data_IF_097658385986
#
_entry.id   IF_097658385986
#
_cell.length_a   1.000
_cell.length_b   1.000
_cell.length_c   1.000
_cell.angle_alpha   90.00
_cell.angle_beta   90.00
_cell.angle_gamma   90.00
#
_symmetry.space_group_name_H-M   'P 1'
#
loop_
_entity.id
_entity.type
_entity.pdbx_description
1 polymer ?
#
# COMPACT_ATOMS: atom_id res chain seq x y z
N UNK A 1 -6.65 -6.32 -15.99
CA UNK A 1 -7.46 -7.88 -16.01
C UNK A 1 -8.87 -7.51 -17.23
N UNK A 2 -8.57 -8.28 -18.39
CA UNK A 2 -8.89 -8.59 -19.52
C UNK A 2 -10.77 -9.89 -19.32
N UNK A 3 -11.47 -9.52 -19.69
CA UNK A 3 -12.79 -10.40 -19.73
C UNK A 3 -12.78 -11.84 -21.03
N UNK A 4 -11.44 -11.42 -22.11
CA UNK A 4 -11.40 -12.36 -22.96
C UNK A 4 -10.31 -13.29 -22.23
N UNK A 5 -11.25 -14.55 -22.24
CA UNK A 5 -10.17 -15.74 -21.66
C UNK A 5 -10.28 -17.31 -22.25
N UNK A 6 -9.39 -18.10 -21.99
CA UNK A 6 -9.75 -19.24 -22.49
C UNK A 6 -10.82 -19.81 -22.61
N UNK A 7 -11.76 -20.19 -24.13
CA UNK A 7 -12.49 -21.25 -23.68
C UNK A 7 -12.07 -22.44 -23.86
N UNK A 8 -13.03 -23.29 -22.75
CA UNK A 8 -12.60 -24.46 -22.65
C UNK A 8 -13.05 -25.44 -23.36
N UNK A 9 -12.49 -25.73 -24.99
CA UNK A 9 -12.66 -26.87 -26.05
C UNK A 9 -11.80 -27.35 -26.19
N UNK A 10 -12.18 -28.04 -26.74
CA UNK A 10 -10.98 -29.05 -27.44
C UNK A 10 -9.68 -28.88 -28.06
N UNK A 11 -10.01 -27.74 -29.24
CA UNK A 11 -9.07 -27.00 -29.32
C UNK A 11 -7.97 -26.55 -28.51
N UNK A 12 -8.55 -25.37 -27.42
CA UNK A 12 -7.51 -25.12 -26.23
C UNK A 12 -7.03 -25.78 -25.56
N UNK A 13 -7.91 -26.84 -25.25
CA UNK A 13 -6.97 -28.04 -24.46
C UNK A 13 -5.53 -28.56 -25.63
N UNK A 14 -5.81 -29.20 -26.47
CA UNK A 14 -4.94 -29.66 -27.73
C UNK A 14 -3.85 -28.63 -27.81
N UNK A 15 -4.05 -27.18 -27.45
CA UNK A 15 -3.36 -26.33 -27.81
C UNK A 15 -2.41 -26.05 -26.44
N UNK A 16 -3.00 -25.96 -25.39
CA UNK A 16 -1.92 -26.19 -24.05
C UNK A 16 -1.17 -27.32 -23.98
N UNK A 17 -1.63 -28.06 -24.61
CA UNK A 17 -0.87 -29.95 -24.28
C UNK A 17 0.00 -30.08 -25.22
N UNK A 18 0.18 -29.30 -26.50
CA UNK A 18 1.86 -29.13 -26.83
C UNK A 18 2.39 -28.06 -26.38
N UNK A 19 1.70 -26.95 -26.18
CA UNK A 19 2.29 -25.62 -25.28
C UNK A 19 3.41 -26.08 -24.11
N UNK A 20 2.36 -27.54 -23.63
CA UNK A 20 2.82 -28.06 -22.46
C UNK A 20 4.24 -28.87 -22.67
N UNK A 21 4.04 -29.94 -24.03
CA UNK A 21 4.95 -30.61 -24.05
C UNK A 21 6.38 -29.79 -24.41
N UNK A 22 6.51 -29.05 -24.83
CA UNK A 22 7.28 -28.28 -25.48
C UNK A 22 8.08 -27.61 -24.24
N UNK A 23 7.37 -26.97 -23.43
CA UNK A 23 8.24 -25.92 -21.77
C UNK A 23 8.30 -27.59 -21.48
N UNK A 24 7.73 -28.57 -21.28
CA UNK A 24 8.49 -29.94 -20.16
C UNK A 24 9.64 -30.19 -21.01
N UNK A 25 10.19 -30.53 -22.21
CA UNK A 25 11.19 -30.69 -22.48
C UNK A 25 12.22 -30.14 -22.85
N UNK A 26 12.23 -28.38 -22.49
CA UNK A 26 13.18 -27.67 -22.16
C UNK A 26 13.16 -27.21 -20.71
N UNK A 27 12.66 -27.48 -19.83
CA UNK A 27 12.84 -27.25 -18.14
C UNK A 27 12.22 -28.62 -17.65
N UNK A 28 13.35 -28.89 -16.88
CA UNK A 28 13.43 -30.57 -15.85
C UNK A 28 13.07 -30.17 -14.54
N UNK A 29 12.48 -29.09 -14.02
CA UNK A 29 11.48 -29.37 -13.01
C UNK A 29 10.70 -30.18 -12.76
N UNK A 30 10.30 -30.92 -11.73
CA UNK A 30 9.52 -31.30 -11.53
C UNK A 30 8.22 -30.57 -11.27
N UNK A 31 8.26 -29.45 -11.05
CA UNK A 31 6.93 -28.46 -10.65
C UNK A 31 7.21 -27.45 -11.94
N UNK A 32 5.82 -27.17 -12.74
CA UNK A 32 5.42 -26.67 -13.53
C UNK A 32 4.26 -25.54 -13.12
N UNK A 33 4.30 -24.05 -12.74
CA UNK A 33 3.63 -23.03 -12.48
C UNK A 33 2.18 -22.85 -13.79
N UNK A 34 0.98 -23.28 -13.79
CA UNK A 34 0.25 -23.12 -14.93
C UNK A 34 -0.56 -21.30 -14.40
N UNK A 35 -0.38 -20.55 -13.60
CA UNK A 35 -0.88 -19.43 -13.62
C UNK A 35 -2.64 -20.05 -12.53
N UNK A 36 -3.27 -19.16 -13.51
CA UNK A 36 -4.55 -19.55 -13.03
C UNK A 36 -5.66 -18.30 -12.15
N UNK A 37 -4.44 -17.40 -11.93
CA UNK A 37 -5.10 -16.02 -11.50
C UNK A 37 -5.77 -14.95 -12.47
N UNK A 38 -6.78 -14.25 -11.69
CA UNK A 38 -7.20 -13.07 -12.55
C UNK A 38 -8.31 -13.62 -13.88
N UNK A 39 -9.15 -14.79 -13.52
CA UNK A 39 -9.56 -15.47 -14.99
C UNK A 39 -11.18 -14.93 -14.83
N UNK A 40 -11.59 -13.65 -14.94
CA UNK A 40 -13.05 -13.08 -15.20
C UNK A 40 -13.87 -14.12 -16.24
N UNK A 41 -15.27 -14.53 -15.24
CA UNK A 41 -16.29 -15.51 -15.41
C UNK A 41 -17.14 -14.76 -17.04
N UNK A 42 -17.12 -14.05 -16.47
CA UNK A 42 -17.94 -12.73 -17.67
C UNK A 42 -18.10 -13.54 -19.58
N UNK A 43 -17.06 -13.80 -19.56
CA UNK A 43 -16.98 -14.43 -21.18
C UNK A 43 -17.68 -15.81 -21.21
N UNK A 44 -17.54 -16.81 -20.16
CA UNK A 44 -17.73 -18.32 -19.90
C UNK A 44 -19.60 -18.03 -19.38
N UNK A 45 -20.44 -16.74 -18.86
CA UNK A 45 -21.23 -16.63 -18.63
C UNK A 45 -21.93 -16.53 -19.77
N UNK A 46 -21.30 -15.74 -20.96
CA UNK A 46 -22.09 -15.09 -21.92
C UNK A 46 -22.16 -16.56 -23.04
N UNK A 47 -21.19 -17.43 -22.80
CA UNK A 47 -20.71 -18.36 -23.97
C UNK A 47 -22.12 -19.43 -24.17
N UNK A 48 -22.45 -19.72 -24.62
CA UNK A 48 -23.32 -20.66 -24.78
C UNK A 48 -22.76 -21.93 -24.55
N UNK A 49 -21.56 -22.09 -25.09
CA UNK A 49 -20.84 -23.28 -25.28
C UNK A 49 -20.47 -23.95 -23.86
N UNK A 50 -20.18 -22.80 -23.07
CA UNK A 50 -19.71 -22.54 -21.42
C UNK A 50 -20.77 -23.71 -21.15
N UNK A 51 -22.10 -22.50 -21.06
CA UNK A 51 -23.00 -22.81 -20.42
C UNK A 51 -23.58 -24.00 -20.07
N UNK A 52 -23.47 -24.98 -21.34
CA UNK A 52 -23.90 -26.37 -21.98
C UNK A 52 -22.88 -27.19 -21.28
N UNK A 53 -21.48 -26.76 -21.18
CA UNK A 53 -20.34 -28.04 -21.03
C UNK A 53 -20.66 -27.58 -19.18
N UNK A 54 -21.24 -26.81 -18.34
CA UNK A 54 -21.26 -26.83 -17.12
C UNK A 54 -22.57 -27.50 -17.22
N UNK A 55 -23.44 -27.69 -18.06
CA UNK A 55 -24.75 -28.49 -17.32
C UNK A 55 -24.11 -29.77 -17.73
N UNK A 56 -23.53 -30.39 -18.91
CA UNK A 56 -22.89 -31.61 -19.41
C UNK A 56 -22.30 -32.13 -18.26
N UNK A 57 -21.46 -31.59 -17.48
CA UNK A 57 -20.17 -31.80 -16.35
C UNK A 57 -20.76 -31.87 -15.18
N UNK A 58 -21.87 -31.54 -15.09
CA UNK A 58 -22.63 -31.36 -13.49
C UNK A 58 -21.76 -30.26 -12.43
N UNK A 59 -21.16 -28.96 -13.33
CA UNK A 59 -20.77 -28.13 -12.61
C UNK A 59 -21.77 -27.36 -12.02
N UNK A 60 -21.38 -26.49 -10.63
CA UNK A 60 -22.11 -25.27 -10.11
C UNK A 60 -22.53 -24.50 -11.00
N UNK A 61 -21.63 -23.49 -11.54
CA UNK A 61 -21.28 -22.51 -11.52
C UNK A 61 -19.86 -22.18 -12.56
N UNK A 62 -19.57 -20.94 -13.26
CA UNK A 62 -18.43 -20.42 -13.86
C UNK A 62 -17.10 -21.07 -12.88
N UNK A 63 -17.36 -21.03 -12.12
CA UNK A 63 -16.08 -21.56 -10.84
C UNK A 63 -15.47 -22.76 -10.81
N UNK A 64 -16.70 -24.11 -10.81
CA UNK A 64 -16.79 -25.29 -10.88
C UNK A 64 -16.02 -25.43 -12.87
N UNK A 65 -16.32 -24.49 -13.44
CA UNK A 65 -15.48 -24.55 -15.23
C UNK A 65 -14.06 -24.66 -14.68
N UNK A 66 -13.58 -23.27 -14.42
CA UNK A 66 -12.42 -23.05 -14.10
C UNK A 66 -11.63 -24.61 -13.17
N UNK A 67 -12.33 -24.82 -12.18
CA UNK A 67 -11.43 -26.05 -11.68
C UNK A 67 -11.81 -27.38 -12.70
N UNK A 68 -12.98 -27.38 -13.22
CA UNK A 68 -12.64 -28.51 -14.04
C UNK A 68 -11.58 -28.26 -15.66
N UNK A 69 -11.26 -27.19 -15.80
CA UNK A 69 -10.36 -26.75 -16.68
C UNK A 69 -9.12 -27.24 -16.23
N UNK A 70 -8.75 -26.86 -15.13
CA UNK A 70 -7.54 -26.97 -13.81
C UNK A 70 -7.06 -28.25 -14.03
N UNK A 71 -8.25 -28.92 -13.52
CA UNK A 71 -7.84 -30.29 -13.07
C UNK A 71 -7.58 -31.09 -14.92
N UNK A 72 -8.41 -30.93 -15.56
CA UNK A 72 -7.81 -31.78 -16.77
C UNK A 72 -6.13 -31.15 -17.14
N UNK A 73 -6.28 -30.23 -17.23
CA UNK A 73 -4.43 -29.53 -17.40
C UNK A 73 -3.58 -30.66 -16.65
N UNK A 74 -3.73 -30.37 -15.25
CA UNK A 74 -3.50 -30.75 -13.95
C UNK A 74 -3.01 -32.83 -14.55
N UNK A 75 -4.21 -33.41 -14.23
CA UNK A 75 -3.83 -34.70 -15.02
C UNK A 75 -3.11 -34.78 -16.03
N UNK A 76 -2.95 -34.14 -17.17
CA UNK A 76 -2.43 -34.39 -18.44
C UNK A 76 -0.56 -34.17 -18.16
N UNK A 77 -0.51 -33.38 -17.41
CA UNK A 77 0.59 -32.71 -16.86
C UNK A 77 1.05 -33.59 -15.59
N UNK A 78 0.46 -34.12 -14.84
CA UNK A 78 0.67 -35.36 -13.96
C UNK A 78 1.19 -36.63 -14.59
N UNK A 79 0.19 -36.99 -15.80
CA UNK A 79 0.60 -37.89 -16.77
C UNK A 79 2.36 -37.74 -17.45
N UNK A 80 3.15 -37.04 -17.21
CA UNK A 80 4.34 -36.78 -17.95
C UNK A 80 5.32 -36.73 -17.38
N UNK A 81 4.86 -37.02 -15.59
CA UNK A 81 5.82 -37.16 -14.39
C UNK A 81 5.94 -35.69 -13.58
N UNK A 82 5.05 -34.41 -14.12
CA UNK A 82 5.27 -33.49 -13.57
C UNK A 82 4.55 -33.00 -12.62
N UNK A 83 4.41 -32.14 -11.46
CA UNK A 83 3.19 -31.36 -10.74
C UNK A 83 2.54 -30.05 -11.19
N UNK A 84 1.79 -29.44 -10.68
CA UNK A 84 1.84 -28.34 -10.51
C UNK A 84 1.90 -27.66 -9.92
N UNK A 85 2.15 -26.24 -9.69
CA UNK A 85 1.79 -24.90 -9.12
C UNK A 85 0.57 -23.90 -9.52
N UNK A 86 -0.04 -23.62 -8.70
CA UNK A 86 -1.30 -22.52 -9.17
C UNK A 86 -1.20 -21.46 -8.07
N UNK A 87 -1.80 -19.89 -8.73
CA UNK A 87 -2.01 -19.16 -7.10
C UNK A 87 -3.25 -19.57 -6.91
N UNK A 88 -3.21 -18.80 -5.42
CA UNK A 88 -4.65 -19.55 -4.55
C UNK A 88 -6.15 -19.84 -5.28
N UNK A 89 -5.95 -18.88 -6.22
CA UNK A 89 -7.35 -18.79 -7.13
C UNK A 89 -8.11 -20.05 -7.48
N UNK A 90 -6.54 -21.39 -7.81
CA UNK A 90 -7.15 -22.99 -8.25
C UNK A 90 -7.90 -23.43 -6.66
N UNK A 91 -7.65 -22.87 -5.88
CA UNK A 91 -8.55 -23.35 -4.70
C UNK A 91 -10.19 -23.69 -5.05
N UNK A 92 -10.75 -22.65 -6.07
CA UNK A 92 -12.33 -21.96 -6.33
C UNK A 92 -12.41 -23.57 -7.41
N UNK A 93 -13.32 -24.00 -6.77
CA UNK A 93 -14.09 -25.44 -6.72
C UNK A 93 -13.63 -26.53 -6.94
N UNK A 94 -12.59 -26.84 -5.79
CA UNK A 94 -12.01 -27.70 -5.70
C UNK A 94 -10.15 -27.73 -6.57
N UNK A 95 -9.46 -28.39 -5.08
CA UNK A 95 -7.67 -28.93 -5.48
C UNK A 95 -7.70 -29.89 -5.94
N UNK A 96 -6.74 -30.40 -7.23
CA UNK A 96 -6.89 -31.38 -7.67
C UNK A 96 -5.09 -32.15 -6.42
N UNK A 97 -5.90 -33.03 -6.23
CA UNK A 97 -4.85 -33.89 -4.68
C UNK A 97 -3.10 -33.49 -4.89
N UNK A 98 -2.74 -33.43 -5.99
CA UNK A 98 -1.06 -33.24 -6.13
C UNK A 98 -0.83 -31.79 -6.46
N UNK A 99 -1.88 -30.51 -6.63
CA UNK A 99 -1.54 -29.48 -7.12
C UNK A 99 -0.66 -28.78 -5.68
N UNK A 100 0.06 -28.17 -6.08
CA UNK A 100 0.49 -27.18 -5.17
C UNK A 100 0.17 -25.09 -5.05
N UNK A 101 -0.34 -24.70 -4.48
CA UNK A 101 -1.23 -23.10 -4.06
C UNK A 101 0.55 -22.58 -4.08
N UNK A 102 0.44 -21.11 -4.52
CA UNK A 102 0.90 -20.11 -4.64
C UNK A 102 0.63 -19.18 -3.81
N UNK A 103 -0.04 -18.51 -2.32
CA UNK A 103 -0.73 -17.86 -2.21
C UNK A 103 -0.42 -16.35 -2.05
N UNK A 104 -1.46 -15.38 -2.80
CA UNK A 104 -0.73 -13.70 -3.05
C UNK A 104 -1.21 -12.88 -2.32
N UNK A 105 -2.50 -13.29 -2.21
CA UNK A 105 -3.67 -12.70 -2.34
C UNK A 105 -3.70 -12.56 -0.65
N UNK A 106 -2.47 -12.35 0.04
CA UNK A 106 -2.56 -12.53 0.86
C UNK A 106 -2.26 -13.56 1.64
N UNK A 107 -2.29 -14.59 3.30
CA UNK A 107 -2.10 -15.91 3.53
C UNK A 107 -3.02 -16.45 3.64
N UNK A 108 -4.26 -16.13 3.28
CA UNK A 108 -5.99 -16.61 3.56
C UNK A 108 -6.02 -18.24 2.69
N UNK A 109 -5.49 -17.58 1.52
CA UNK A 109 -5.40 -18.89 0.70
C UNK A 109 -4.52 -19.96 0.57
N UNK A 110 -3.01 -19.93 1.30
CA UNK A 110 -1.98 -20.42 1.74
C UNK A 110 -2.67 -21.63 2.76
N UNK A 111 -3.17 -20.80 4.19
CA UNK A 111 -3.55 -20.80 4.95
C UNK A 111 -4.53 -22.72 4.96
N UNK A 112 -5.72 -22.25 3.54
CA UNK A 112 -6.98 -23.24 3.58
C UNK A 112 -5.94 -24.53 2.72
N UNK A 113 -5.20 -23.92 1.85
CA UNK A 113 -4.51 -24.95 0.81
C UNK A 113 -3.55 -25.84 1.83
N UNK A 114 -2.81 -24.99 3.09
CA UNK A 114 -2.46 -26.18 4.17
C UNK A 114 -3.31 -27.00 4.96
N UNK A 115 -4.14 -26.00 4.95
CA UNK A 115 -5.44 -27.27 6.21
C UNK A 115 -5.75 -28.49 5.28
N UNK A 116 -6.00 -28.31 3.89
CA UNK A 116 -6.65 -29.18 3.06
C UNK A 116 -5.31 -30.47 2.42
N UNK A 117 -4.44 -30.12 3.23
CA UNK A 117 -2.47 -31.10 2.81
C UNK A 117 -2.25 -30.80 1.83
N UNK A 118 -2.55 -29.48 1.06
CA UNK A 118 -1.91 -29.10 0.02
C UNK A 118 -0.54 -28.18 0.41
N UNK A 119 0.43 -28.46 -0.82
CA UNK A 119 1.65 -27.94 -0.31
C UNK A 119 1.80 -26.51 -0.44
N UNK A 120 1.84 -25.37 0.09
CA UNK A 120 2.19 -23.79 -0.05
C UNK A 120 3.77 -23.45 -0.80
N UNK A 121 3.51 -22.44 -1.21
CA UNK A 121 4.51 -21.69 -1.43
C UNK A 121 3.85 -19.79 -0.62
N UNK A 122 4.53 -19.63 -0.15
CA UNK A 122 4.18 -17.86 0.25
C UNK A 122 4.72 -17.10 -0.26
N UNK A 123 3.88 -16.21 -1.09
CA UNK A 123 3.74 -15.05 -1.96
C UNK A 123 2.96 -13.36 -1.55
N UNK A 124 2.29 -13.17 -0.32
CA UNK A 124 1.78 -12.52 -0.24
C UNK A 124 2.11 -10.97 -0.79
N UNK A 125 0.95 -10.40 -1.52
CA UNK A 125 1.22 -9.35 -2.00
C UNK A 125 1.65 -8.07 -1.02
N UNK A 126 1.25 -8.17 0.14
CA UNK A 126 1.39 -7.32 1.35
C UNK A 126 3.34 -7.32 1.78
N UNK A 127 3.80 -8.19 1.43
CA UNK A 127 5.04 -8.43 2.09
C UNK A 127 6.38 -8.70 1.05
N UNK A 128 6.10 -9.47 0.12
CA UNK A 128 6.86 -10.01 -1.08
C UNK A 128 6.89 -9.35 -2.46
N UNK A 129 5.66 -8.69 -2.88
CA UNK A 129 5.84 -7.87 -4.46
C UNK A 129 6.72 -6.41 -4.65
N UNK A 130 7.71 -7.37 -4.78
CA UNK A 130 9.34 -6.37 -5.10
C UNK A 130 8.40 -4.97 -6.32
N UNK A 131 7.71 -5.09 -7.13
CA UNK A 131 6.93 -4.07 -8.06
C UNK A 131 6.53 -2.87 -7.27
N UNK A 132 6.29 -3.00 -5.72
CA UNK A 132 5.53 -2.08 -5.10
C UNK A 132 6.74 -1.19 -4.58
N UNK A 133 6.85 0.33 -4.51
CA UNK A 133 7.83 0.72 -3.74
C UNK A 133 8.71 0.75 -2.31
N UNK A 134 9.98 0.57 -2.37
CA UNK A 134 10.29 0.69 -1.51
C UNK A 134 11.28 1.97 -0.69
N UNK A 135 10.92 3.05 -1.25
CA UNK A 135 11.17 4.41 -1.23
C UNK A 135 10.00 4.97 -0.66
N UNK A 136 10.08 5.94 0.31
CA UNK A 136 9.14 6.67 0.83
C UNK A 136 9.23 7.78 -0.13
N UNK A 137 10.68 8.40 -1.14
CA UNK A 137 9.82 9.21 -2.04
C UNK A 137 10.63 8.90 -3.03
N UNK A 138 9.89 7.45 -3.50
CA UNK A 138 10.03 7.23 -4.99
C UNK A 138 9.81 8.06 -6.12
N UNK A 139 10.61 8.44 -6.99
CA UNK A 139 10.27 9.23 -7.56
C UNK A 139 10.36 8.54 -9.53
N UNK A 140 10.13 7.31 -9.51
CA UNK A 140 9.48 6.45 -11.08
C UNK A 140 7.86 6.10 -10.11
N UNK A 141 7.67 5.78 -11.56
CA UNK A 141 6.28 4.85 -11.15
C UNK A 141 6.74 3.81 -10.91
N UNK A 142 5.87 3.34 -9.63
CA UNK A 142 5.53 2.06 -9.40
C UNK A 142 4.37 1.42 -9.58
N UNK A 143 4.02 0.31 -9.13
CA UNK A 143 2.18 0.11 -9.10
C UNK A 143 1.30 0.74 -8.07
N UNK A 144 2.28 0.65 -7.00
CA UNK A 144 1.44 1.50 -6.10
C UNK A 144 1.76 0.37 -4.49
N UNK A 145 1.73 1.05 -3.32
CA UNK A 145 2.25 0.58 -2.44
C UNK A 145 3.56 0.79 -1.71
N UNK A 146 4.09 0.29 -0.30
CA UNK A 146 5.38 0.90 0.47
C UNK A 146 5.57 -0.54 0.90
N UNK A 147 6.64 -1.13 0.58
CA UNK A 147 6.97 -1.87 0.67
C UNK A 147 8.65 -2.13 1.28
N UNK A 148 9.04 -1.60 2.57
CA UNK A 148 10.41 -1.31 2.83
C UNK A 148 11.38 -2.22 3.07
N UNK A 149 12.41 -2.30 3.00
CA UNK A 149 13.44 -3.37 3.65
C UNK A 149 12.32 -4.48 4.95
N UNK A 150 12.76 -3.44 5.74
CA UNK A 150 12.25 -3.67 7.32
C UNK A 150 10.76 -5.07 6.93
N UNK A 151 10.06 -4.50 6.27
CA UNK A 151 9.26 -5.22 5.97
C UNK A 151 8.80 -6.52 5.75
N UNK A 152 10.16 -6.36 4.81
CA UNK A 152 10.52 -8.08 4.57
C UNK A 152 11.25 -8.62 5.32
N UNK A 153 12.24 -8.04 5.95
CA UNK A 153 12.66 -9.14 6.90
C UNK A 153 11.50 -9.36 8.37
N UNK A 154 10.64 -8.69 8.52
CA UNK A 154 9.54 -9.05 9.57
C UNK A 154 8.77 -9.80 9.30
N UNK A 155 8.97 -10.71 8.23
CA UNK A 155 7.57 -11.24 7.40
C UNK A 155 7.69 -13.19 8.00
N UNK A 156 7.18 -13.35 8.42
CA UNK A 156 7.17 -14.67 9.02
C UNK A 156 5.88 -15.38 7.44
N UNK A 157 6.48 -16.51 6.97
CA UNK A 157 6.56 -17.40 6.24
C UNK A 157 5.47 -18.69 6.78
N UNK A 158 5.56 -18.92 8.05
CA UNK A 158 4.89 -20.11 8.64
C UNK A 158 3.82 -18.68 9.46
N UNK A 159 2.37 -18.96 9.10
CA UNK A 159 1.13 -18.63 9.55
C UNK A 159 1.02 -18.71 10.95
N UNK A 160 0.90 -17.96 12.09
CA UNK A 160 0.53 -18.18 13.39
C UNK A 160 -1.30 -18.81 13.48
N UNK A 161 -1.81 -18.53 12.42
CA UNK A 161 -3.23 -19.45 12.28
C UNK A 161 -3.09 -20.78 11.96
N UNK A 162 -1.82 -21.55 11.15
CA UNK A 162 -2.08 -23.04 10.85
C UNK A 162 -1.21 -23.74 12.35
N UNK A 163 -1.97 -25.02 12.70
CA UNK A 163 -1.89 -25.74 13.55
C UNK A 163 -0.27 -26.48 12.87
N UNK A 164 0.36 -26.99 14.49
CA UNK A 164 1.74 -27.16 13.80
C UNK A 164 2.01 -28.36 13.38
N UNK A 165 1.04 -29.27 13.12
CA UNK A 165 0.76 -30.73 12.11
C UNK A 165 0.66 -30.38 10.69
N UNK A 166 0.37 -29.33 10.54
CA UNK A 166 0.29 -27.97 9.39
C UNK A 166 1.21 -27.33 8.76
N UNK A 167 1.93 -26.95 9.41
CA UNK A 167 3.33 -25.99 9.29
C UNK A 167 4.13 -26.63 8.13
N UNK A 168 4.28 -28.00 7.84
CA UNK A 168 5.15 -28.60 6.98
C UNK A 168 4.55 -28.76 5.91
N UNK A 169 3.29 -28.38 5.78
CA UNK A 169 2.96 -28.12 4.22
C UNK A 169 3.21 -26.41 3.98
N UNK A 170 3.51 -25.95 4.47
CA UNK A 170 4.19 -24.15 3.87
C UNK A 170 5.92 -24.80 3.67
N UNK A 171 6.20 -25.13 2.45
CA UNK A 171 7.51 -25.49 1.63
C UNK A 171 8.43 -23.67 1.81
N UNK A 172 7.83 -23.04 1.97
CA UNK A 172 8.73 -21.22 1.93
C UNK A 172 7.93 -20.52 1.23
N UNK A 173 8.98 -19.16 0.82
CA UNK A 173 7.92 -17.86 0.75
C UNK A 173 8.88 -17.54 -0.70
N UNK A 174 8.27 -16.55 -1.75
CA UNK A 174 8.73 -16.38 -2.84
C UNK A 174 8.66 -14.69 -2.95
N UNK A 175 9.52 -13.86 -3.53
CA UNK A 175 9.02 -12.45 -4.18
C UNK A 175 9.22 -12.43 -5.81
N UNK A 176 8.04 -12.02 -5.68
CA UNK A 176 7.61 -12.04 -6.81
C UNK A 176 8.35 -10.27 -7.53
N UNK A 177 8.41 -10.10 -9.10
CA UNK A 177 8.37 -8.73 -9.19
C UNK A 177 7.83 -9.13 -10.94
N UNK A 178 6.46 -8.14 -10.74
CA UNK A 178 5.64 -7.62 -11.79
C UNK A 178 6.55 -6.60 -12.54
N UNK A 179 6.19 -6.67 -14.28
CA UNK A 179 6.89 -5.43 -14.75
C UNK A 179 6.26 -4.69 -15.64
N UNK A 180 5.05 -4.46 -15.31
CA UNK A 180 4.28 -3.25 -15.86
C UNK A 180 5.20 -2.36 -16.04
N UNK A 181 5.99 -1.42 -15.06
CA UNK A 181 6.07 -0.03 -14.88
C UNK A 181 7.93 -0.06 -14.86
N UNK A 182 8.24 -1.51 -15.40
CA UNK A 182 9.66 -1.96 -15.23
C UNK A 182 10.44 -1.80 -16.68
N UNK A 183 10.76 -1.22 -17.03
CA UNK A 183 11.19 -0.72 -18.58
C UNK A 183 12.56 -1.64 -18.94
N UNK A 184 13.28 -1.75 -17.60
CA UNK A 184 14.84 -1.86 -18.16
C UNK A 184 15.52 -2.66 -17.16
N UNK A 185 16.40 -3.67 -17.31
CA UNK A 185 17.23 -4.56 -16.14
C UNK A 185 17.67 -3.36 -15.16
N UNK A 186 18.21 -1.98 -14.80
CA UNK A 186 18.86 -1.48 -14.06
C UNK A 186 17.35 -1.37 -12.84
N UNK A 187 16.66 -1.42 -13.66
CA UNK A 187 15.17 -0.74 -12.92
C UNK A 187 14.45 -2.46 -11.84
N UNK A 188 14.66 -3.44 -12.58
CA UNK A 188 14.60 -4.59 -12.10
C UNK A 188 15.68 -4.98 -10.85
N UNK A 189 16.75 -4.38 -10.96
CA UNK A 189 17.76 -4.82 -10.09
C UNK A 189 17.62 -3.69 -8.73
N UNK A 190 17.18 -2.39 -9.47
CA UNK A 190 16.71 -1.44 -8.23
C UNK A 190 15.33 -2.23 -7.55
N UNK A 191 14.66 -2.44 -7.88
CA UNK A 191 13.35 -3.02 -7.12
C UNK A 191 13.52 -4.51 -6.21
N UNK A 192 14.63 -4.77 -7.03
CA UNK A 192 15.13 -6.73 -6.61
C UNK A 192 16.09 -5.83 -4.87
N UNK A 193 16.69 -5.13 -5.08
CA UNK A 193 17.57 -5.20 -4.16
C UNK A 193 17.70 -4.14 -3.53
N UNK A 194 18.12 -4.29 -2.11
CA UNK A 194 18.57 -4.68 -1.19
C UNK A 194 17.59 -5.95 -0.76
N UNK A 195 16.62 -5.71 -0.52
CA UNK A 195 15.12 -6.69 -0.27
C UNK A 195 14.88 -7.81 -0.47
N UNK A 196 15.95 -8.44 -1.66
CA UNK A 196 16.12 -9.68 -1.41
C UNK A 196 17.01 -10.84 -0.80
N UNK A 197 17.67 -9.79 -0.19
CA UNK A 197 18.84 -9.82 0.77
C UNK A 197 18.20 -10.24 2.40
N UNK A 198 17.34 -9.47 2.37
CA UNK A 198 16.20 -9.66 3.52
C UNK A 198 15.46 -11.28 3.07
N UNK A 199 14.54 -11.15 2.67
CA UNK A 199 13.93 -12.10 2.12
C UNK A 199 14.59 -13.46 2.50
N UNK A 200 16.02 -13.61 1.55
CA UNK A 200 17.04 -14.86 1.65
C UNK A 200 17.29 -14.71 3.48
N UNK A 201 17.67 -14.14 3.98
CA UNK A 201 17.82 -14.23 5.49
C UNK A 201 16.26 -15.24 6.05
N UNK A 202 15.30 -14.06 5.93
CA UNK A 202 13.56 -14.86 6.61
C UNK A 202 13.62 -16.39 5.73
N UNK A 203 14.20 -16.66 4.40
CA UNK A 203 14.15 -18.19 3.92
C UNK A 203 15.24 -19.25 5.00
N UNK A 204 16.18 -18.30 5.39
CA UNK A 204 17.18 -19.62 5.55
C UNK A 204 17.85 -19.13 6.82
N UNK A 205 17.34 -18.81 7.14
CA UNK A 205 17.77 -18.24 9.20
C UNK A 205 16.17 -18.90 9.88
N UNK A 206 16.82 -19.99 10.43
CA UNK A 206 15.88 -19.93 11.28
C UNK A 206 15.13 -18.83 12.55
N UNK A 207 13.76 -19.03 12.28
CA UNK A 207 13.02 -17.56 13.51
C UNK A 207 13.52 -17.17 14.67
N UNK A 208 14.29 -18.58 15.38
CA UNK A 208 14.99 -17.59 16.60
C UNK A 208 15.99 -17.14 16.85
N UNK A 209 17.28 -17.39 15.31
CA UNK A 209 18.15 -16.61 14.62
C UNK A 209 17.93 -15.16 14.30
N UNK A 210 17.07 -15.17 13.42
CA UNK A 210 16.78 -14.17 13.18
C UNK A 210 17.01 -12.45 14.18
N UNK A 211 17.36 -11.32 13.88
CA UNK A 211 18.01 -10.18 14.69
C UNK A 211 17.98 -9.20 13.36
N UNK A 212 16.63 -8.16 13.44
CA UNK A 212 16.90 -6.96 12.83
C UNK A 212 18.03 -5.88 12.88
N UNK A 213 18.67 -5.66 13.99
CA UNK A 213 19.89 -4.85 14.27
C UNK A 213 21.21 -5.23 13.97
N UNK A 214 21.55 -7.06 13.62
CA UNK A 214 22.45 -7.35 13.26
C UNK A 214 22.63 -8.00 11.88
N UNK A 215 21.09 -7.67 11.02
CA UNK A 215 21.06 -7.23 9.68
C UNK A 215 21.07 -6.46 9.24
N UNK A 216 20.73 -5.59 10.02
CA UNK A 216 21.43 -4.07 9.80
C UNK A 216 22.46 -3.49 9.54
N UNK A 217 23.33 -3.94 10.71
CA UNK A 217 24.96 -4.01 11.12
C UNK A 217 25.78 -4.62 9.45
N UNK A 218 24.92 -5.85 9.30
CA UNK A 218 25.91 -6.73 8.05
C UNK A 218 25.40 -6.32 6.33
N UNK A 219 24.50 -5.09 6.61
CA UNK A 219 23.76 -4.51 5.15
C UNK A 219 25.25 -3.69 4.25
N UNK A 220 25.40 -3.02 4.89
CA UNK A 220 26.84 -2.37 4.21
C UNK A 220 27.70 -3.20 3.49
N UNK A 221 28.20 -3.99 4.05
CA UNK A 221 28.90 -5.46 3.51
C UNK A 221 28.39 -5.79 1.99
N UNK A 222 26.85 -6.17 2.27
CA UNK A 222 26.26 -6.74 1.14
C UNK A 222 25.97 -5.43 -0.12
N UNK A 223 25.77 -4.78 0.73
CA UNK A 223 25.77 -3.50 -0.79
C UNK A 223 26.98 -2.84 -1.34
N UNK A 224 28.05 -3.52 -0.65
CA UNK A 224 29.58 -2.62 -0.92
C UNK A 224 30.13 -3.93 -2.58
N UNK A 225 29.19 -5.35 -2.48
CA UNK A 225 29.15 -6.36 -2.97
C UNK A 225 28.68 -5.81 -4.25
N UNK A 226 27.62 -5.61 -4.03
CA UNK A 226 26.82 -5.02 -5.22
C UNK A 226 27.18 -4.13 -5.93
N UNK A 227 27.79 -2.95 -5.19
CA UNK A 227 28.38 -1.45 -5.48
C UNK A 227 29.60 -2.34 -6.64
N UNK A 228 30.35 -3.22 -6.40
CA UNK A 228 31.85 -4.19 -6.78
C UNK A 228 31.16 -4.78 -8.45
N UNK A 229 30.00 -5.07 -8.32
CA UNK A 229 29.43 -6.08 -9.47
C UNK A 229 28.47 -4.90 -10.08
N UNK A 230 28.36 -3.73 -9.79
CA UNK A 230 27.69 -2.92 -10.53
C UNK A 230 26.21 -2.80 -10.80
N UNK A 231 25.68 -3.29 -9.68
CA UNK A 231 24.01 -4.14 -9.75
C UNK A 231 23.43 -2.33 -8.94
N UNK A 232 22.63 -1.83 -9.71
CA UNK A 232 22.01 -1.00 -9.47
C UNK A 232 20.53 -1.15 -8.37
N UNK A 233 21.05 -1.06 -7.25
CA UNK A 233 19.94 -1.35 -6.10
C UNK A 233 19.37 0.04 -5.17
N UNK A 234 18.55 -0.08 -4.54
CA UNK A 234 18.28 1.32 -3.98
C UNK A 234 18.94 1.78 -2.37
N UNK A 235 18.83 2.94 -2.85
CA UNK A 235 19.29 3.51 -1.00
C UNK A 235 18.22 3.68 -0.31
N UNK A 236 17.01 3.46 -0.57
CA UNK A 236 15.98 3.86 0.25
C UNK A 236 15.78 3.56 2.00
N UNK A 237 16.90 2.24 2.20
CA UNK A 237 17.28 2.24 3.74
C UNK A 237 17.91 3.23 3.92
N UNK A 238 18.57 3.85 3.92
CA UNK A 238 19.40 5.25 4.64
C UNK A 238 18.88 6.53 3.84
N UNK A 239 17.82 6.57 3.18
CA UNK A 239 17.06 7.70 3.04
C UNK A 239 17.20 8.53 4.62
N UNK A 240 16.76 10.10 4.12
CA UNK A 240 16.38 11.02 5.26
C UNK A 240 14.57 10.43 5.32
N UNK A 241 14.13 10.56 6.62
CA UNK A 241 13.39 10.42 7.46
C UNK A 241 13.17 11.71 8.28
N UNK A 242 11.92 12.83 7.37
CA UNK A 242 11.40 13.69 7.95
C UNK A 242 10.15 13.43 8.65
N UNK A 243 9.50 13.92 9.82
CA UNK A 243 8.44 13.67 10.94
C UNK A 243 8.51 15.40 11.18
N UNK A 244 7.13 15.88 11.28
CA UNK A 244 6.86 17.13 11.50
C UNK A 244 6.23 16.38 13.00
N UNK A 245 6.23 17.51 13.84
CA UNK A 245 6.26 17.34 15.34
C UNK A 245 5.61 18.61 16.20
N UNK A 246 4.43 18.32 16.83
CA UNK A 246 4.18 19.63 17.53
C UNK A 246 5.18 19.65 18.22
N UNK A 247 5.11 21.28 18.91
CA UNK A 247 5.84 21.54 20.17
C UNK A 247 4.93 21.50 21.16
N UNK A 248 5.99 21.20 22.85
CA UNK A 248 5.07 20.59 23.66
C UNK A 248 3.82 21.80 23.83
N UNK A 249 3.81 22.80 24.04
CA UNK A 249 2.66 23.67 24.04
C UNK A 249 1.83 23.94 23.21
N UNK A 250 2.41 23.45 21.76
CA UNK A 250 1.32 23.90 20.84
C UNK A 250 1.31 24.85 20.49
N UNK A 251 1.97 25.64 20.07
CA UNK A 251 2.35 26.95 19.67
C UNK A 251 2.89 26.92 18.19
N UNK A 252 3.92 25.86 17.76
CA UNK A 252 4.09 25.76 16.70
C UNK A 252 5.35 24.07 16.35
N UNK A 253 5.67 24.14 15.22
CA UNK A 253 5.99 22.50 14.81
C UNK A 253 7.89 22.64 15.21
N UNK A 254 8.28 21.15 15.07
CA UNK A 254 9.30 20.66 14.77
C UNK A 254 9.91 19.56 13.92
N UNK A 255 10.54 20.09 13.01
CA UNK A 255 10.87 19.61 12.06
C UNK A 255 12.38 18.24 12.44
N UNK A 256 11.56 17.08 12.61
CA UNK A 256 12.44 15.89 12.89
C UNK A 256 13.18 15.38 11.74
N UNK A 257 14.32 15.22 11.37
CA UNK A 257 14.93 14.33 10.82
C UNK A 257 15.71 13.55 11.07
N UNK A 258 15.47 12.28 10.64
CA UNK A 258 16.43 11.03 11.20
C UNK A 258 17.11 10.41 10.11
N UNK A 259 18.14 9.22 10.30
CA UNK A 259 18.78 8.65 9.54
C UNK A 259 19.57 7.29 10.02
N UNK A 260 19.45 6.42 9.14
CA UNK A 260 20.13 5.21 9.74
C UNK A 260 21.66 5.13 9.57
N UNK A 261 22.21 6.30 9.06
CA UNK A 261 23.82 6.76 8.93
C UNK A 261 23.85 7.47 10.07
N UNK A 262 25.24 7.09 10.73
CA UNK A 262 25.60 8.02 11.69
C UNK A 262 26.83 9.20 11.28
N UNK A 263 26.01 10.10 10.11
CA UNK A 263 26.88 11.09 9.75
C UNK A 263 26.16 12.61 9.74
N UNK A 264 26.41 13.70 9.48
CA UNK A 264 26.23 15.02 9.76
C UNK A 264 24.89 15.49 8.42
N UNK A 265 23.94 15.55 9.16
CA UNK A 265 22.78 15.73 8.36
C UNK A 265 22.68 17.09 7.86
N UNK A 266 23.08 18.34 6.67
CA UNK A 266 23.33 19.67 6.13
C UNK A 266 21.52 19.65 5.95
N UNK A 267 21.14 20.82 6.66
CA UNK A 267 19.85 21.61 6.47
C UNK A 267 20.30 22.67 5.69
N UNK A 268 19.09 23.82 5.39
CA UNK A 268 18.73 24.54 4.68
C UNK A 268 17.87 25.37 4.32
N UNK A 269 17.11 26.29 5.42
CA UNK A 269 15.84 26.69 4.99
C UNK A 269 15.64 27.86 4.07
N UNK A 270 14.43 28.37 3.48
CA UNK A 270 14.08 29.29 2.53
C UNK A 270 14.84 29.48 1.42
N UNK A 271 15.94 28.67 1.18
CA UNK A 271 16.84 28.66 -0.18
C UNK A 271 18.14 29.99 -0.04
N UNK A 272 18.41 30.36 0.98
CA UNK A 272 19.26 31.24 1.45
C UNK A 272 20.46 30.66 1.75
N UNK A 273 21.41 31.39 1.03
CA UNK A 273 23.02 30.67 1.31
C UNK A 273 24.07 30.01 2.92
N UNK A 274 22.88 29.86 3.91
CA UNK A 274 23.36 29.41 5.25
C UNK A 274 22.57 27.38 5.26
N UNK A 275 23.82 27.28 5.13
CA UNK A 275 23.67 25.73 5.58
C UNK A 275 24.65 25.58 7.07
N UNK A 276 23.78 24.40 7.58
CA UNK A 276 24.15 24.34 9.14
C UNK A 276 23.87 22.90 9.63
N UNK A 277 24.56 22.46 10.26
CA UNK A 277 24.08 20.79 10.88
C UNK A 277 23.48 20.43 11.90
N UNK A 278 22.49 19.73 11.13
CA UNK A 278 20.89 19.53 12.02
C UNK A 278 21.72 18.88 13.27
N UNK A 279 21.75 19.15 14.74
CA UNK A 279 21.58 18.14 15.75
C UNK A 279 20.43 17.89 16.58
N UNK A 280 19.73 18.85 16.50
CA UNK A 280 17.95 18.71 17.14
C UNK A 280 16.83 18.85 16.50
N UNK A 281 15.55 18.71 16.82
CA UNK A 281 14.22 19.14 16.31
C UNK A 281 14.94 20.17 15.51
N UNK A 282 14.24 20.74 14.48
CA UNK A 282 14.28 22.44 14.02
C UNK A 282 12.92 23.15 13.99
N UNK A 283 12.52 24.15 14.95
CA UNK A 283 11.71 24.92 14.93
C UNK A 283 11.02 25.55 13.63
N UNK A 284 9.52 25.07 13.39
CA UNK A 284 9.31 25.84 12.13
C UNK A 284 8.06 26.72 12.92
N UNK A 285 8.27 27.89 12.20
CA UNK A 285 6.99 29.18 13.35
C UNK A 285 6.46 29.99 12.19
N UNK A 286 7.00 29.91 11.01
CA UNK A 286 6.74 30.49 9.68
C UNK A 286 6.56 29.62 7.98
N UNK A 287 5.46 30.11 7.37
CA UNK A 287 5.39 29.41 6.53
C UNK A 287 7.12 29.63 5.53
N UNK A 288 7.46 28.27 5.26
CA UNK A 288 8.81 28.08 4.71
C UNK A 288 8.59 27.48 3.05
N UNK A 289 9.24 28.15 2.16
CA UNK A 289 9.04 28.06 0.93
C UNK A 289 9.56 26.31 0.52
N UNK A 290 10.83 26.33 0.82
CA UNK A 290 11.12 24.61 1.11
C UNK A 290 12.19 24.70 2.01
N UNK A 291 12.15 23.70 2.94
CA UNK A 291 13.66 23.20 4.03
C UNK A 291 13.91 22.07 3.10
N UNK A 292 15.55 22.09 2.93
CA UNK A 292 15.99 21.42 2.79
C UNK A 292 17.27 20.44 3.26
N UNK A 293 17.53 19.44 3.45
CA UNK A 293 18.10 18.09 4.21
C UNK A 293 19.03 17.64 3.12
N UNK A 294 20.22 17.19 3.38
CA UNK A 294 20.74 16.91 2.67
C UNK A 294 22.30 15.69 3.50
N UNK A 295 22.37 14.62 2.95
CA UNK A 295 23.17 13.71 3.38
C UNK A 295 23.98 12.52 2.39
N UNK A 296 24.70 12.55 2.11
CA UNK A 296 25.83 11.78 1.07
C UNK A 296 25.17 11.38 -0.52
N UNK A 297 24.73 13.01 -0.48
CA UNK A 297 24.04 13.23 -1.97
C UNK A 297 22.53 13.13 -2.27
N UNK A 298 21.81 12.25 -1.20
CA UNK A 298 20.66 12.14 -0.81
C UNK A 298 20.14 13.40 -0.54
N UNK A 299 18.97 13.96 -0.42
CA UNK A 299 18.18 15.46 -0.73
C UNK A 299 16.82 14.48 -0.21
N UNK A 300 16.17 15.73 0.91
CA UNK A 300 14.71 15.39 0.80
C UNK A 300 14.44 17.07 1.18
N UNK A 301 13.32 17.43 0.41
CA UNK A 301 13.06 18.85 0.43
C UNK A 301 10.94 18.53 1.11
N UNK A 302 11.06 19.72 1.83
CA UNK A 302 9.85 20.02 2.49
C UNK A 302 9.21 21.57 2.67
N UNK A 303 7.85 21.76 2.29
CA UNK A 303 7.32 23.18 1.72
C UNK A 303 6.29 22.95 3.39
N UNK A 304 6.57 23.93 3.86
CA UNK A 304 5.82 24.37 5.57
C UNK A 304 4.63 25.56 5.18
N UNK A 305 3.12 25.88 4.99
CA UNK A 305 2.29 26.28 4.83
C UNK A 305 1.47 26.46 6.31
N UNK A 306 1.67 27.93 7.09
CA UNK A 306 1.04 28.30 8.17
C UNK A 306 -0.39 29.05 8.08
N UNK A 307 -1.29 29.15 9.25
CA UNK A 307 -2.05 29.40 9.64
C UNK A 307 -2.50 29.09 10.75
N UNK A 308 -3.75 29.36 11.29
CA UNK A 308 -3.77 29.59 12.43
C UNK A 308 -4.21 28.37 13.43
N UNK A 309 -4.63 27.05 12.85
CA UNK A 309 -4.26 25.70 12.92
C UNK A 309 -2.90 25.05 13.28
N UNK A 310 -2.19 25.52 12.23
CA UNK A 310 -0.55 24.69 12.56
C UNK A 310 -0.13 24.92 13.72
N UNK A 311 0.61 23.65 13.98
CA UNK A 311 0.79 23.44 15.29
C UNK A 311 0.14 23.04 16.36
N UNK A 312 -1.15 23.26 16.49
CA UNK A 312 -2.56 23.22 17.38
C UNK A 312 -2.63 22.06 17.70
N UNK A 313 -3.11 21.92 18.81
CA UNK A 313 -3.79 20.39 19.29
C UNK A 313 -5.12 20.03 18.56
N UNK A 314 -4.83 18.36 18.62
CA UNK A 314 -6.27 18.40 17.48
C UNK A 314 -6.50 16.96 17.67
N UNK A 315 -7.66 16.72 17.97
CA UNK A 315 -8.36 15.50 18.43
C UNK A 315 -9.32 14.84 17.03
N UNK A 316 -9.34 13.19 16.84
CA UNK A 316 -10.11 12.61 16.10
C UNK A 316 -11.41 11.91 16.82
N UNK A 317 -12.78 11.88 16.42
CA UNK A 317 -13.56 10.86 17.15
C UNK A 317 -13.18 9.77 16.50
N UNK A 318 -13.01 9.34 15.42
CA UNK A 318 -12.90 8.41 14.27
C UNK A 318 -11.05 7.96 14.44
N UNK A 319 -10.54 7.35 14.71
CA UNK A 319 -8.80 6.97 14.36
C UNK A 319 -9.22 7.04 12.43
N UNK A 320 -7.83 7.30 12.35
CA UNK A 320 -7.56 7.01 10.71
C UNK A 320 -7.19 5.44 11.00
N UNK A 321 -7.41 4.64 9.67
CA UNK A 321 -6.88 3.76 9.18
C UNK A 321 -5.38 3.44 9.56
N UNK A 322 -5.29 2.16 9.86
CA UNK A 322 -3.63 1.66 10.19
C UNK A 322 -3.15 1.48 8.60
N UNK A 323 -3.54 1.60 7.84
CA UNK A 323 -3.07 1.63 6.34
C UNK A 323 -2.20 3.11 5.68
N UNK A 324 -3.28 3.97 6.14
CA UNK A 324 -2.71 5.37 6.18
C UNK A 324 -3.01 6.22 7.15
N UNK A 325 -2.35 5.89 8.24
CA UNK A 325 -2.13 6.75 9.30
C UNK A 325 -1.65 8.60 9.59
N UNK A 326 -1.29 8.35 8.53
CA UNK A 326 -0.49 10.02 8.25
C UNK A 326 0.51 9.81 9.89
N UNK A 327 0.94 10.98 10.51
CA UNK A 327 1.50 11.71 11.96
C UNK A 327 0.17 11.48 12.95
N UNK A 328 -0.76 10.55 12.35
CA UNK A 328 -1.74 10.76 13.18
C UNK A 328 -2.41 11.76 12.96
N UNK A 329 -3.44 12.31 14.41
CA UNK A 329 -4.23 13.63 14.05
C UNK A 329 -3.83 14.77 13.42
N UNK A 330 -2.46 14.90 14.33
CA UNK A 330 -1.18 16.08 14.06
C UNK A 330 -1.19 15.93 12.76
N UNK A 331 -1.69 14.96 11.57
CA UNK A 331 -1.52 15.63 10.14
C UNK A 331 -1.81 16.68 9.39
N UNK A 332 -3.31 16.59 9.82
CA UNK A 332 -4.25 17.30 9.40
C UNK A 332 -3.91 19.13 9.99
N UNK A 333 -3.00 19.52 10.67
CA UNK A 333 -2.67 20.47 11.58
C UNK A 333 -1.21 20.70 11.19
N UNK A 334 0.01 19.86 10.46
CA UNK A 334 1.11 20.09 10.65
C UNK A 334 1.79 21.12 9.40
N UNK A 335 1.20 22.00 9.19
CA UNK A 335 1.68 22.70 7.52
C UNK A 335 1.63 22.29 6.25
N UNK A 336 1.76 20.49 6.47
CA UNK A 336 1.93 20.08 5.20
C UNK A 336 1.49 20.16 4.41
N UNK A 337 0.92 20.63 2.95
CA UNK A 337 -0.06 19.57 1.92
C UNK A 337 0.28 18.80 0.76
N UNK A 338 -0.60 17.87 0.35
CA UNK A 338 -0.36 16.73 -0.40
C UNK A 338 -0.21 17.50 -1.95
N UNK A 339 1.13 17.63 -2.56
CA UNK A 339 0.84 18.17 -4.34
C UNK A 339 1.21 16.64 -4.77
N UNK A 340 1.37 15.91 -4.45
CA UNK A 340 2.35 14.70 -5.00
C UNK A 340 0.85 13.21 -5.42
N UNK A 341 0.05 13.82 -4.54
CA UNK A 341 -1.38 12.74 -4.66
C UNK A 341 -0.71 10.82 -3.74
N UNK A 342 -0.73 10.03 -3.96
CA UNK A 342 -0.64 8.72 -3.76
C UNK A 342 0.91 8.03 -3.44
N UNK A 343 1.49 8.98 -4.22
CA UNK A 343 2.90 8.66 -4.17
C UNK A 343 3.61 9.26 -2.36
N UNK A 344 2.80 10.42 -1.96
CA UNK A 344 3.03 11.07 -1.03
C UNK A 344 1.85 10.29 -0.06
N UNK A 345 1.29 9.00 0.05
CA UNK A 345 -0.47 8.78 0.62
C UNK A 345 0.52 8.81 2.22
N UNK A 346 1.41 9.03 2.77
CA UNK A 346 1.71 9.14 4.07
C UNK A 346 1.56 10.79 4.75
N UNK A 347 1.20 11.73 3.64
CA UNK A 347 1.06 12.99 4.04
C UNK A 347 -0.68 12.87 3.98
N UNK A 348 -1.86 11.79 3.82
CA UNK A 348 -3.28 11.67 4.52
C UNK A 348 -3.58 11.13 5.31
N UNK A 349 -4.24 11.39 6.17
CA UNK A 349 -5.14 10.18 6.44
C UNK A 349 -6.25 9.46 5.99
N UNK A 350 -6.14 8.51 6.08
CA UNK A 350 -7.39 7.45 5.44
C UNK A 350 -8.35 6.72 6.33
N UNK A 351 -9.82 7.12 5.96
CA UNK A 351 -10.77 6.56 6.92
C UNK A 351 -11.79 5.60 5.76
N UNK A 352 -11.69 4.38 5.86
CA UNK A 352 -12.52 3.38 5.15
C UNK A 352 -14.02 3.12 5.67
N UNK A 353 -14.68 3.42 5.23
CA UNK A 353 -16.45 4.13 5.48
C UNK A 353 -16.95 4.33 6.20
N UNK A 354 -15.76 5.37 7.56
CA UNK A 354 -15.76 6.08 8.14
C UNK A 354 -15.85 7.43 8.31
N UNK A 355 -16.46 8.40 8.74
CA UNK A 355 -16.41 9.81 8.33
C UNK A 355 -15.08 10.41 9.39
N UNK A 356 -14.74 11.47 8.89
CA UNK A 356 -13.76 12.56 9.77
C UNK A 356 -14.79 13.21 10.59
N UNK A 357 -14.27 13.41 11.63
CA UNK A 357 -14.53 14.52 12.58
C UNK A 357 -13.80 14.66 13.73
N UNK A 358 -12.91 15.89 13.65
CA UNK A 358 -12.25 16.68 14.14
C UNK A 358 -12.32 17.82 14.47
N UNK A 359 -11.46 18.17 15.68
CA UNK A 359 -11.72 18.86 17.09
C UNK A 359 -9.96 20.02 16.98
N UNK A 360 -9.93 20.97 16.63
CA UNK A 360 -9.09 22.12 16.72
C UNK A 360 -9.16 22.55 18.18
N UNK A 361 -8.15 22.62 18.79
CA UNK A 361 -8.10 24.01 19.99
C UNK A 361 -7.14 25.29 19.48
N UNK A 362 -7.36 26.17 18.85
CA UNK A 362 -6.69 27.32 18.71
C UNK A 362 -5.60 27.79 19.76
N UNK A 363 -6.15 27.62 20.88
CA UNK A 363 -5.74 28.23 22.81
C UNK A 363 -6.09 29.16 22.87
N UNK A 364 -6.51 30.46 21.92
CA UNK A 364 -7.48 31.40 22.84
C UNK A 364 -8.74 31.34 21.91
N UNK A 365 -9.46 32.12 22.08
CA UNK A 365 -10.45 32.80 21.62
C UNK A 365 -9.80 34.06 20.99
N UNK A 366 -10.32 33.49 19.46
CA UNK A 366 -9.78 34.93 18.43
C UNK A 366 -10.60 34.42 17.15
N UNK A 367 -10.76 35.50 16.33
CA UNK A 367 -11.40 35.83 15.06
C UNK A 367 -10.79 34.72 14.38
N UNK A 368 -12.09 34.62 13.78
CA UNK A 368 -12.10 33.11 12.23
C UNK A 368 -12.38 33.72 10.84
N UNK A 369 -12.05 33.83 9.99
CA UNK A 369 -12.60 33.91 8.99
C UNK A 369 -12.83 33.00 7.75
N UNK A 370 -12.14 32.27 7.43
CA UNK A 370 -12.26 31.29 6.59
C UNK A 370 -11.44 30.02 7.13
N UNK A 371 -12.47 28.84 7.04
CA UNK A 371 -11.59 27.07 7.18
C UNK A 371 -11.88 26.51 5.96
N UNK A 372 -10.98 25.71 6.06
CA UNK A 372 -10.84 24.69 4.78
C UNK A 372 -10.47 23.44 5.04
N UNK A 373 -10.59 22.90 4.49
CA UNK A 373 -10.39 21.28 4.47
C UNK A 373 -10.48 20.74 3.42
N UNK A 374 -8.53 20.15 3.10
CA UNK A 374 -8.09 19.56 1.99
C UNK A 374 -8.72 18.34 1.67
N UNK A 375 -9.28 17.84 0.47
CA UNK A 375 -9.50 16.40 0.15
C UNK A 375 -8.92 15.94 -0.67
N UNK A 376 -8.67 14.17 -0.86
CA UNK A 376 -8.24 13.79 -2.21
C UNK A 376 -9.12 12.82 -2.97
N UNK A 377 -9.47 12.98 -4.40
CA UNK A 377 -9.82 11.77 -5.02
C UNK A 377 -9.43 11.36 -5.94
N UNK A 378 -9.65 9.51 -5.92
CA UNK A 378 -8.67 9.02 -6.85
C UNK A 378 -9.71 7.53 -6.79
N UNK A 379 -10.65 7.55 -7.89
CA UNK A 379 -11.87 6.39 -7.87
C UNK A 379 -11.14 5.46 -8.29
N UNK A 380 -10.70 4.96 -9.16
CA UNK A 380 -9.64 3.71 -9.61
C UNK A 380 -9.10 3.13 -8.17
N UNK A 381 -8.56 4.11 -7.21
CA UNK A 381 -8.36 3.69 -5.84
C UNK A 381 -9.05 3.47 -4.92
N UNK A 382 -10.60 3.73 -4.96
CA UNK A 382 -11.68 3.41 -4.55
C UNK A 382 -11.38 4.89 -3.11
N UNK A 383 -10.82 5.88 -3.88
CA UNK A 383 -10.48 6.94 -2.79
C UNK A 383 -11.81 7.95 -3.02
N UNK A 384 -12.98 8.22 -2.79
CA UNK A 384 -14.46 9.06 -2.93
C UNK A 384 -13.85 10.58 -2.23
N UNK A 385 -14.60 11.77 -2.47
CA UNK A 385 -14.61 12.42 -1.99
C UNK A 385 -15.61 12.66 -1.36
N UNK A 386 -15.97 13.25 0.21
CA UNK A 386 -17.00 13.53 0.99
C UNK A 386 -18.33 13.41 0.79
N UNK A 387 -19.24 13.11 0.66
CA UNK A 387 -20.83 13.33 0.35
C UNK A 387 -20.66 14.72 0.89
N UNK A 388 -20.49 15.22 2.07
CA UNK A 388 -20.82 16.79 2.76
C UNK A 388 -19.35 17.23 3.28
N UNK A 389 -19.08 18.68 3.73
CA UNK A 389 -18.32 18.71 4.85
C UNK A 389 -18.89 19.73 5.66
N UNK A 390 -18.91 19.80 7.02
CA UNK A 390 -19.86 20.61 7.66
C UNK A 390 -18.47 21.16 8.83
N UNK A 391 -18.56 22.71 8.91
CA UNK A 391 -17.54 23.37 9.74
C UNK A 391 -18.40 23.81 10.45
N UNK A 392 -17.79 24.11 12.08
CA UNK A 392 -18.59 24.51 13.50
C UNK A 392 -17.39 24.99 13.85
N UNK A 393 -17.92 26.06 15.25
CA UNK A 393 -17.28 26.89 15.67
C UNK A 393 -17.63 26.91 17.18
N UNK A 394 -16.49 26.99 18.10
CA UNK A 394 -16.97 27.09 19.24
C UNK A 394 -16.07 27.73 20.42
N UNK A 395 -16.43 28.50 21.57
CA UNK A 395 -15.65 29.14 22.25
C UNK A 395 -15.06 28.38 23.32
N UNK A 396 -16.05 26.93 23.85
CA UNK A 396 -15.84 26.53 24.77
C UNK A 396 -15.68 24.96 24.56
N UNK A 397 -15.40 24.66 23.75
CA UNK A 397 -15.39 23.46 22.96
C UNK A 397 -16.03 22.24 23.40
N UNK A 398 -17.34 22.52 24.04
CA UNK A 398 -18.80 22.10 24.20
C UNK A 398 -19.97 21.78 23.41
N UNK A 399 -20.10 23.64 23.17
CA UNK A 399 -21.40 23.79 22.39
C UNK A 399 -20.70 24.35 21.50
N UNK A 400 -20.96 23.59 20.00
CA UNK A 400 -20.66 23.88 18.43
C UNK A 400 -21.81 24.50 17.71
N UNK A 401 -21.76 25.74 17.16
CA UNK A 401 -22.26 26.20 16.27
C UNK A 401 -21.81 25.71 14.64
N UNK A 402 -23.40 25.73 13.93
CA UNK A 402 -22.89 25.57 12.57
C UNK A 402 -22.48 26.46 12.42
N UNK A 403 -21.44 26.51 11.69
CA UNK A 403 -21.22 27.43 10.37
C UNK A 403 -22.07 27.65 8.83
N UNK A 404 -21.37 26.25 8.10
CA UNK A 404 -21.95 25.85 7.33
C UNK A 404 -21.92 24.15 6.74
N UNK A 405 -22.86 24.19 5.68
CA UNK A 405 -22.26 22.70 5.22
C UNK A 405 -22.43 22.78 4.04
N UNK A 406 -20.94 22.32 3.22
CA UNK A 406 -20.78 22.55 2.15
C UNK A 406 -21.12 20.81 1.68
N UNK A 407 -21.76 20.80 0.21
CA UNK A 407 -22.05 19.76 -0.34
C UNK A 407 -21.19 19.31 -1.27
N UNK A 408 -20.38 18.12 -1.73
CA UNK A 408 -19.89 17.51 -2.62
C UNK A 408 -20.53 18.33 -4.30
N UNK A 409 -19.83 19.10 -4.81
CA UNK A 409 -20.59 19.80 -6.60
C UNK A 409 -19.51 19.94 -7.58
N UNK A 410 -18.32 19.55 -6.82
CA UNK A 410 -17.20 19.36 -8.06
C UNK A 410 -16.48 18.17 -8.38
N UNK A 411 -16.31 17.59 -9.82
CA UNK A 411 -15.10 16.75 -9.73
C UNK A 411 -13.49 17.12 -10.16
N UNK A 412 -12.96 17.09 -9.24
CA UNK A 412 -11.79 17.58 -9.34
C UNK A 412 -10.93 16.42 -8.11
N UNK A 413 -9.56 15.96 -8.85
CA UNK A 413 -8.33 15.22 -7.96
C UNK A 413 -7.93 16.08 -6.61
N UNK A 414 -7.49 17.17 -6.32
CA UNK A 414 -7.36 17.81 -5.25
C UNK A 414 -8.76 18.63 -4.98
N UNK A 415 -9.59 18.79 -3.60
CA UNK A 415 -10.62 19.17 -3.04
C UNK A 415 -10.53 20.01 -1.75
N UNK A 416 -11.05 21.12 -2.30
CA UNK A 416 -11.03 22.17 -0.93
C UNK A 416 -12.76 22.43 -1.01
N UNK A 417 -12.69 21.98 0.46
CA UNK A 417 -13.97 22.34 1.34
C UNK A 417 -13.46 23.76 2.06
N UNK A 418 -14.08 25.00 1.38
CA UNK A 418 -14.36 26.37 2.37
C UNK A 418 -15.48 27.14 2.92
N UNK A 419 -15.46 27.38 3.92
CA UNK A 419 -16.75 28.66 4.90
C UNK A 419 -15.72 29.64 5.01
N UNK A 420 -15.98 30.95 4.18
CA UNK A 420 -15.97 32.47 4.09
C UNK A 420 -16.94 32.85 5.26
N UNK A 421 -17.32 32.37 6.66
CA UNK A 421 -17.65 32.77 7.48
C UNK A 421 -17.34 33.74 8.67
N UNK A 422 -17.45 34.53 9.35
CA UNK A 422 -16.55 35.71 10.23
C UNK A 422 -17.23 34.42 11.50
N UNK A 423 -16.63 34.09 12.26
CA UNK A 423 -17.11 33.41 13.82
C UNK A 423 -15.76 34.05 14.71
N UNK A 424 -16.11 34.19 15.77
CA UNK A 424 -15.01 34.49 16.83
C UNK A 424 -15.28 32.98 17.95
N UNK A 425 -14.07 32.32 18.17
CA UNK A 425 -13.93 30.85 18.09
C UNK A 425 -12.29 30.96 18.63
N UNK A 426 -12.31 29.58 19.52
CA UNK A 426 -11.52 28.87 20.32
C UNK A 426 -11.19 27.49 19.54
N UNK A 427 -12.22 26.75 19.68
CA UNK A 427 -12.27 25.54 18.92
C UNK A 427 -13.29 25.37 17.52
N UNK A 428 -12.13 24.59 16.42
CA UNK A 428 -12.98 24.40 15.26
C UNK A 428 -13.08 23.13 15.24
N UNK A 429 -14.39 22.33 14.68
CA UNK A 429 -14.62 21.30 14.60
C UNK A 429 -14.97 21.07 13.58
N UNK A 430 -14.31 20.10 12.08
CA UNK A 430 -14.87 19.69 11.28
C UNK A 430 -15.00 18.50 10.83
N UNK A 431 -16.58 18.42 10.43
CA UNK A 431 -16.95 17.26 9.70
C UNK A 431 -17.31 16.81 8.60
N UNK A 432 -16.24 15.84 8.30
CA UNK A 432 -16.67 15.37 6.32
C UNK A 432 -16.88 13.73 6.27
N UNK A 433 -18.30 13.71 5.81
CA UNK A 433 -19.06 12.69 5.60
C UNK A 433 -18.34 11.76 4.77
N UNK A 434 -18.19 10.21 4.60
CA UNK A 434 -17.63 9.21 3.67
C UNK A 434 -18.79 9.00 3.11
N UNK A 435 -18.51 8.17 1.76
CA UNK A 435 -19.47 7.99 1.30
C UNK A 435 -20.30 6.65 1.40
N UNK A 436 -19.39 5.78 2.93
CA UNK A 436 -19.72 4.16 3.31
C UNK A 436 -19.43 3.47 2.11
N UNK A 437 -20.58 2.44 2.07
CA UNK A 437 -20.11 1.91 0.76
C UNK A 437 -19.96 1.97 -0.34
N UNK A 438 -19.27 2.42 -1.47
CA UNK A 438 -19.07 2.34 -3.03
C UNK A 438 -20.65 1.34 -3.41
N UNK A 439 -21.31 2.50 -4.47
CA UNK A 439 -21.98 2.28 -4.89
C UNK A 439 -22.34 1.11 -6.14
N UNK A 440 -23.04 0.57 -6.73
CA UNK A 440 -23.19 -0.81 -7.82
C UNK A 440 -22.39 0.38 -8.59
N UNK A 441 -22.10 -0.27 -10.10
CA UNK A 441 -21.47 0.47 -10.92
C UNK A 441 -20.14 1.48 -10.59
N UNK A 442 -19.51 1.67 -9.32
CA UNK A 442 -18.59 2.48 -9.33
C UNK A 442 -17.24 1.54 -9.27
N UNK A 443 -16.08 1.94 -8.86
CA UNK A 443 -14.92 1.37 -8.68
C UNK A 443 -14.51 0.81 -7.66
N UNK A 444 -14.36 -0.63 -7.31
CA UNK A 444 -14.72 -0.84 -5.77
C UNK A 444 -16.29 -1.36 -5.36
N UNK A 445 -16.84 -1.04 -5.84
CA UNK A 445 -18.48 -1.63 -5.76
C UNK A 445 -18.45 -2.71 -4.83
N UNK A 446 -19.40 -2.47 -3.70
CA UNK A 446 -19.58 -3.29 -2.58
C UNK A 446 -18.38 -3.19 -1.16
N UNK A 447 -17.37 -2.64 -1.64
CA UNK A 447 -16.26 -2.54 -0.44
C UNK A 447 -16.70 -1.19 0.11
N UNK A 448 -16.29 -0.50 1.12
CA UNK A 448 -15.94 0.80 2.19
C UNK A 448 -15.25 1.71 1.37
N UNK A 449 -15.36 2.83 0.85
CA UNK A 449 -15.09 3.84 0.34
C UNK A 449 -14.05 4.59 1.29
N UNK A 450 -12.72 4.90 0.66
CA UNK A 450 -11.64 5.63 1.24
C UNK A 450 -12.11 7.25 1.30
N UNK A 451 -11.88 7.67 2.50
CA UNK A 451 -12.04 9.10 2.60
C UNK A 451 -10.50 9.79 2.86
N UNK A 452 -9.91 10.69 2.07
CA UNK A 452 -8.17 11.17 2.17
C UNK A 452 -8.64 12.91 2.63
N UNK A 453 -7.66 13.06 3.62
CA UNK A 453 -7.73 14.51 4.30
C UNK A 453 -6.27 14.75 4.64
N UNK A 454 -5.64 15.87 4.03
CA UNK A 454 -3.98 15.83 4.71
C UNK A 454 -4.32 17.10 5.78
N UNK A 455 -5.12 18.26 5.08
CA UNK A 455 -4.74 19.64 6.23
C UNK A 455 -6.24 20.29 6.48
N UNK A 456 -6.08 20.95 7.36
CA UNK A 456 -7.23 21.76 7.95
C UNK A 456 -6.85 23.62 8.16
N UNK A 457 -7.11 24.44 7.41
CA UNK A 457 -6.96 25.81 7.09
C UNK A 457 -7.35 26.58 8.10
N UNK A 458 -7.13 27.33 9.16
CA UNK A 458 -8.22 28.21 9.96
C UNK A 458 -7.44 29.57 9.59
N UNK A 459 -7.91 30.43 8.92
CA UNK A 459 -7.60 32.31 8.18
C UNK A 459 -8.40 32.70 9.66
#
# INVERSE_FOLDING_TARGET
VFEDVFAPTEYTFGFLEDVIDVVISIFPSKNIHIGGDECPKESWKRSAFCQQLIKEKKLKDEHGLQSYFIQRMEKYINNRGKRIIGWDEILEGGLAPNATVMSWRGEEGGIQAAKQNHDVVMTPGGSVYFDKSQSSNEDSVTIGGYIPLENVYSYEPIPPALPEQKQSYILGAQANLWTEYIKNSSKVEYMLFPRIAALSEVLWTQKAKRNWEDFENRLPAILSRLENEKINYSKAFYELKATVLPTENFEGMLWKLESKINEPIQVNLNGGDSVWVYQNPQPISKNTTIATASFKGMQLSQKFSFNKATGKQITLVNEASKGFPGDGAFTLVNGVQNEKALSRSREFLGFAGKDLEAVIDLGTVQPVNEIILHAFEQKGSWIYRPVSVSFYSSENGKDFSLLQQVNSTVDKRHLQYSVRKKATARFIKVVAKNLGTIPSGMAGSGNPAWLFVDEIEVK
#
